data_IF_374041142490
#
_entry.id   IF_374041142490
#
_cell.length_a   1.000
_cell.length_b   1.000
_cell.length_c   1.000
_cell.angle_alpha   90.00
_cell.angle_beta   90.00
_cell.angle_gamma   90.00
#
_symmetry.space_group_name_H-M   'P 1'
#
loop_
_entity.id
_entity.type
_entity.pdbx_description
1 polymer ?
#
# COMPACT_ATOMS: atom_id res chain seq x y z
N UNK A 1 -64.46 -25.98 56.85
CA UNK A 1 -63.36 -24.56 56.06
C UNK A 1 -62.42 -24.87 57.18
N UNK A 2 -61.04 -25.79 56.17
CA UNK A 2 -59.73 -26.25 56.55
C UNK A 2 -58.63 -25.48 55.76
N UNK A 3 -57.98 -24.25 56.85
CA UNK A 3 -57.16 -23.70 56.31
C UNK A 3 -55.71 -24.68 56.39
N UNK A 4 -55.44 -24.77 54.87
CA UNK A 4 -53.91 -26.10 54.76
C UNK A 4 -52.52 -24.37 55.00
N UNK A 5 -51.86 -24.50 56.06
CA UNK A 5 -50.91 -24.11 55.91
C UNK A 5 -49.11 -24.55 55.31
N UNK A 6 -49.14 -23.78 54.31
CA UNK A 6 -48.36 -23.69 53.20
C UNK A 6 -46.36 -23.72 54.17
N UNK A 7 -45.79 -24.23 54.32
CA UNK A 7 -44.74 -23.78 54.84
C UNK A 7 -43.70 -23.20 54.33
N UNK A 8 -43.41 -22.03 54.81
CA UNK A 8 -42.19 -20.97 54.01
C UNK A 8 -40.76 -21.46 54.53
N UNK A 9 -40.52 -22.50 52.96
CA UNK A 9 -39.03 -22.63 53.22
C UNK A 9 -37.90 -21.23 53.29
N UNK A 10 -37.49 -21.07 54.21
CA UNK A 10 -36.44 -20.10 54.58
C UNK A 10 -34.89 -20.58 53.68
N UNK A 11 -34.60 -19.76 52.64
CA UNK A 11 -33.55 -19.88 52.07
C UNK A 11 -32.36 -19.24 52.63
N UNK A 12 -31.42 -20.58 53.02
CA UNK A 12 -30.46 -20.06 54.45
C UNK A 12 -29.95 -18.68 53.03
N UNK A 13 -29.76 -17.47 53.81
CA UNK A 13 -28.36 -16.29 53.26
C UNK A 13 -27.45 -17.22 53.34
N UNK A 14 -26.67 -17.15 51.99
CA UNK A 14 -25.01 -17.77 51.91
C UNK A 14 -24.25 -16.23 52.67
N UNK A 15 -24.09 -16.08 54.12
CA UNK A 15 -23.47 -15.50 54.47
C UNK A 15 -21.85 -15.36 53.92
N UNK A 16 -21.43 -14.84 52.79
CA UNK A 16 -20.30 -14.71 52.76
C UNK A 16 -19.47 -13.98 53.92
N UNK A 17 -18.39 -14.99 54.13
CA UNK A 17 -17.60 -14.44 55.02
C UNK A 17 -16.71 -12.89 55.11
N UNK A 18 -16.44 -11.80 55.91
CA UNK A 18 -15.99 -10.50 55.37
C UNK A 18 -14.73 -10.76 54.88
N UNK A 19 -14.43 -10.10 53.31
CA UNK A 19 -13.51 -10.25 53.06
C UNK A 19 -12.21 -9.16 54.13
N UNK A 20 -11.29 -9.74 54.51
CA UNK A 20 -10.18 -9.00 55.31
C UNK A 20 -9.65 -7.90 54.08
N UNK A 21 -9.21 -7.08 54.55
CA UNK A 21 -8.26 -6.27 53.63
C UNK A 21 -6.64 -6.84 52.94
N UNK A 22 -6.81 -7.84 54.02
CA UNK A 22 -5.48 -8.43 53.56
C UNK A 22 -5.61 -9.96 52.97
N UNK A 23 -6.45 -10.34 53.00
CA UNK A 23 -7.20 -11.41 51.82
C UNK A 23 -7.07 -10.94 50.49
N UNK A 24 -8.01 -9.58 50.28
CA UNK A 24 -7.70 -8.93 49.23
C UNK A 24 -6.42 -8.04 48.25
N UNK A 25 -5.75 -7.88 49.09
CA UNK A 25 -4.27 -7.63 48.60
C UNK A 25 -3.42 -8.59 48.65
N UNK A 26 -3.47 -9.81 48.73
CA UNK A 26 -2.81 -11.43 48.10
C UNK A 26 -3.79 -11.63 47.17
N UNK A 27 -5.05 -11.63 47.09
CA UNK A 27 -5.39 -11.98 46.39
C UNK A 27 -4.59 -11.14 44.38
N UNK A 28 -4.94 -9.73 44.58
CA UNK A 28 -4.56 -8.67 43.99
C UNK A 28 -2.96 -8.94 43.49
N UNK A 29 -2.19 -9.23 44.14
CA UNK A 29 -0.77 -9.27 43.76
C UNK A 29 -0.43 -10.61 43.21
N UNK A 30 -1.40 -11.46 43.82
CA UNK A 30 -1.33 -12.90 42.89
C UNK A 30 -1.52 -12.63 41.25
N UNK A 31 -3.03 -11.90 41.06
CA UNK A 31 -3.28 -11.80 40.08
C UNK A 31 -2.27 -10.78 39.08
N UNK A 32 -2.13 -9.72 39.58
CA UNK A 32 -1.07 -9.12 39.18
C UNK A 32 0.45 -9.67 38.61
N UNK A 33 0.74 -10.16 39.70
CA UNK A 33 2.46 -11.77 39.16
C UNK A 33 1.55 -12.52 38.00
N UNK A 34 0.11 -12.96 38.15
CA UNK A 34 -0.31 -13.72 37.00
C UNK A 34 -0.18 -13.25 35.82
N UNK A 35 -0.79 -11.84 35.58
CA UNK A 35 -0.94 -11.28 34.44
C UNK A 35 0.26 -10.57 33.91
N UNK A 36 1.70 -10.61 34.74
CA UNK A 36 2.96 -9.92 34.66
C UNK A 36 3.15 -10.81 33.51
N UNK A 37 3.21 -12.34 34.20
CA UNK A 37 3.55 -13.35 33.58
C UNK A 37 3.19 -13.93 32.00
N UNK A 38 2.01 -13.73 31.78
CA UNK A 38 1.51 -13.98 30.83
C UNK A 38 1.59 -12.81 29.87
N UNK A 39 1.84 -11.26 30.54
CA UNK A 39 2.58 -10.33 29.50
C UNK A 39 3.71 -10.87 28.81
N UNK A 40 4.35 -10.87 29.81
CA UNK A 40 5.91 -11.06 29.67
C UNK A 40 6.79 -12.10 28.25
N UNK A 41 5.65 -13.55 28.89
CA UNK A 41 5.26 -14.57 27.68
C UNK A 41 4.84 -14.00 26.16
N UNK A 42 3.53 -13.34 26.26
CA UNK A 42 3.56 -12.63 25.18
C UNK A 42 4.29 -11.93 24.22
N UNK A 43 4.60 -10.68 25.18
CA UNK A 43 5.82 -10.07 24.79
C UNK A 43 6.82 -10.32 23.57
N UNK A 44 7.67 -11.91 24.56
CA UNK A 44 8.51 -13.08 24.25
C UNK A 44 8.12 -13.09 22.85
N UNK A 45 7.15 -14.11 22.91
CA UNK A 45 6.02 -15.20 21.44
C UNK A 45 6.06 -14.25 20.77
N UNK A 46 4.96 -12.88 20.63
CA UNK A 46 4.68 -12.11 19.83
C UNK A 46 5.64 -10.88 19.50
N UNK A 47 6.32 -10.53 20.14
CA UNK A 47 7.45 -9.63 20.28
C UNK A 47 8.81 -9.98 19.42
N UNK A 48 9.11 -11.14 20.19
CA UNK A 48 10.23 -11.01 19.40
C UNK A 48 10.35 -12.68 18.34
N UNK A 49 9.74 -13.98 18.96
CA UNK A 49 9.86 -14.92 18.48
C UNK A 49 8.61 -15.08 16.98
N UNK A 50 7.80 -14.44 17.12
CA UNK A 50 6.99 -14.43 15.87
C UNK A 50 7.74 -13.47 14.86
N UNK A 51 7.64 -12.65 14.88
CA UNK A 51 8.84 -11.48 14.12
C UNK A 51 9.64 -12.28 13.67
N UNK A 52 10.56 -12.77 14.14
CA UNK A 52 11.58 -13.17 13.62
C UNK A 52 11.43 -14.87 12.93
N UNK A 53 10.73 -15.46 13.11
CA UNK A 53 9.83 -17.06 12.50
C UNK A 53 9.71 -16.09 11.46
N UNK A 54 8.69 -15.20 11.12
CA UNK A 54 8.30 -14.39 9.88
C UNK A 54 9.09 -14.15 8.67
N UNK A 55 10.20 -13.24 9.46
CA UNK A 55 11.42 -12.87 8.80
C UNK A 55 12.04 -13.77 8.02
N UNK A 56 12.19 -14.92 8.91
CA UNK A 56 13.05 -15.89 8.62
C UNK A 56 12.79 -16.76 7.61
N UNK A 57 11.14 -17.17 7.21
CA UNK A 57 10.28 -17.34 6.22
C UNK A 57 10.27 -16.52 4.93
N UNK A 58 10.43 -15.40 5.19
CA UNK A 58 10.59 -14.41 4.18
C UNK A 58 11.44 -14.56 3.05
N UNK A 59 12.82 -14.14 4.25
CA UNK A 59 13.97 -15.03 4.02
C UNK A 59 14.51 -15.55 2.77
N UNK A 60 13.68 -16.83 3.26
CA UNK A 60 13.66 -17.83 2.60
C UNK A 60 13.22 -18.22 1.09
N UNK A 61 12.08 -17.65 1.76
CA UNK A 61 10.81 -18.27 0.53
C UNK A 61 10.75 -17.08 -0.60
N UNK A 62 10.78 -15.98 0.19
CA UNK A 62 10.21 -14.51 -0.84
C UNK A 62 11.91 -13.52 -0.97
N UNK A 63 12.98 -13.76 -1.23
CA UNK A 63 13.88 -12.96 -0.56
C UNK A 63 14.02 -11.50 -1.20
N UNK A 64 13.42 -11.78 -2.49
CA UNK A 64 13.49 -10.60 -3.36
C UNK A 64 12.21 -9.31 -2.42
N UNK A 65 11.00 -9.46 -2.07
CA UNK A 65 9.68 -9.34 -1.79
C UNK A 65 10.50 -8.73 -0.26
N UNK A 66 10.73 -9.71 0.43
CA UNK A 66 11.68 -9.42 1.74
C UNK A 66 12.47 -7.94 1.96
N UNK A 67 13.29 -8.16 1.01
CA UNK A 67 14.06 -7.22 0.72
C UNK A 67 13.76 -5.87 0.11
N UNK A 68 12.17 -5.49 -0.37
CA UNK A 68 11.85 -4.28 -0.90
C UNK A 68 11.99 -4.43 -2.32
N UNK A 69 11.41 -5.67 -3.07
CA UNK A 69 11.51 -5.31 -4.36
C UNK A 69 11.95 -4.39 -4.63
N UNK A 70 13.60 -4.92 -4.72
CA UNK A 70 14.19 -3.64 -5.42
C UNK A 70 14.74 -4.06 -7.13
N UNK A 71 14.69 -3.10 -7.77
CA UNK A 71 14.45 -3.41 -9.15
C UNK A 71 16.36 -1.96 -9.85
N UNK A 72 17.23 -2.87 -10.67
CA UNK A 72 18.23 -2.52 -11.19
C UNK A 72 18.13 -1.61 -12.53
N UNK A 73 18.69 -0.62 -13.14
CA UNK A 73 18.44 -0.04 -14.22
C UNK A 73 18.03 -1.01 -15.36
N UNK A 74 18.44 -1.95 -15.55
CA UNK A 74 18.26 -2.90 -16.52
C UNK A 74 16.81 -3.65 -16.29
N UNK A 75 16.18 -3.39 -14.99
CA UNK A 75 14.92 -4.20 -14.35
C UNK A 75 15.34 -5.61 -13.51
N UNK A 76 16.48 -5.72 -13.85
CA UNK A 76 17.02 -7.10 -12.92
C UNK A 76 16.77 -6.67 -11.45
N UNK A 77 15.95 -8.07 -10.66
CA UNK A 77 15.79 -7.99 -9.49
C UNK A 77 17.07 -8.01 -8.63
N UNK A 78 17.46 -7.76 -7.24
CA UNK A 78 18.60 -6.86 -6.51
C UNK A 78 17.77 -7.23 -5.15
N UNK A 79 17.95 -7.56 -3.85
CA UNK A 79 18.26 -8.04 -2.55
C UNK A 79 18.54 -6.62 -1.51
N UNK A 80 19.74 -5.95 -2.22
CA UNK A 80 20.46 -5.27 -1.61
C UNK A 80 20.30 -3.53 -2.47
N UNK A 81 20.59 -2.43 -2.02
CA UNK A 81 20.73 -1.12 -2.23
C UNK A 81 21.43 -0.94 -2.89
N UNK A 82 22.97 -1.67 -2.43
CA UNK A 82 24.11 -2.05 -3.36
C UNK A 82 23.83 -2.37 -4.66
N UNK A 83 22.53 -3.30 -5.40
CA UNK A 83 22.43 -4.12 -6.22
C UNK A 83 23.62 -5.32 -6.31
N UNK A 84 24.03 -5.77 -7.44
CA UNK A 84 24.80 -7.10 -7.90
C UNK A 84 25.58 -6.39 -9.43
N UNK A 85 25.97 -7.39 -10.21
CA UNK A 85 26.53 -7.35 -11.52
C UNK A 85 25.64 -6.09 -12.43
N UNK A 86 24.49 -6.13 -11.81
CA UNK A 86 23.58 -5.42 -12.92
C UNK A 86 23.30 -3.41 -12.50
N UNK A 87 24.59 -3.51 -12.06
CA UNK A 87 24.00 -2.08 -10.98
C UNK A 87 23.43 -1.92 -9.86
N UNK A 88 23.70 -0.76 -9.46
CA UNK A 88 22.94 -0.46 -8.03
C UNK A 88 21.21 -0.56 -8.14
N UNK A 89 20.68 -1.11 -6.72
CA UNK A 89 18.91 -0.98 -6.97
C UNK A 89 19.07 0.89 -7.58
N UNK A 90 17.69 1.13 -8.02
CA UNK A 90 17.24 2.82 -8.85
C UNK A 90 15.63 2.79 -7.92
N UNK A 91 15.23 1.47 -7.68
CA UNK A 91 13.81 1.55 -7.22
C UNK A 91 13.14 0.22 -6.76
N UNK A 92 12.30 0.24 -6.04
CA UNK A 92 11.09 -0.30 -6.27
C UNK A 92 10.01 -0.75 -6.73
N UNK A 93 9.89 -2.04 -7.28
CA UNK A 93 8.67 -2.44 -8.00
C UNK A 93 7.36 -2.22 -6.93
N UNK A 94 7.31 -2.01 -5.83
CA UNK A 94 5.98 -1.54 -5.25
C UNK A 94 5.93 -0.44 -5.10
N UNK A 95 6.84 0.92 -4.95
CA UNK A 95 6.62 2.01 -4.63
C UNK A 95 7.23 3.03 -5.84
N UNK A 96 5.95 3.51 -6.49
CA UNK A 96 5.94 4.78 -7.33
C UNK A 96 7.26 5.79 -7.29
N UNK A 97 7.10 6.07 -8.58
CA UNK A 97 8.66 7.34 -8.37
C UNK A 97 8.00 8.39 -9.36
N UNK A 98 8.50 9.83 -9.25
CA UNK A 98 8.17 11.05 -9.59
C UNK A 98 9.11 11.16 -11.09
N UNK A 99 8.33 10.75 -12.17
CA UNK A 99 9.05 10.65 -13.47
C UNK A 99 8.47 12.30 -14.03
N UNK A 100 9.03 12.52 -15.00
CA UNK A 100 8.94 14.59 -16.03
C UNK A 100 9.01 14.00 -16.76
N UNK A 101 8.66 14.71 -17.53
CA UNK A 101 9.40 15.72 -19.12
C UNK A 101 8.38 14.37 -19.74
N UNK A 102 8.50 14.88 -21.55
CA UNK A 102 7.78 13.80 -22.37
C UNK A 102 8.11 12.70 -23.28
N UNK A 103 9.59 12.42 -22.22
CA UNK A 103 10.05 11.35 -23.14
C UNK A 103 9.51 9.92 -21.90
N UNK A 104 9.11 10.26 -20.97
CA UNK A 104 8.55 9.02 -20.23
C UNK A 104 6.86 9.23 -19.65
N UNK A 105 7.00 7.95 -19.67
CA UNK A 105 5.49 7.72 -18.54
C UNK A 105 5.33 8.58 -17.77
N UNK A 106 4.36 9.27 -17.47
CA UNK A 106 3.97 9.62 -15.86
C UNK A 106 3.12 8.61 -15.00
N UNK A 107 3.45 8.83 -13.77
CA UNK A 107 2.57 8.47 -12.77
C UNK A 107 1.34 8.87 -12.14
N UNK A 108 0.57 8.69 -11.63
CA UNK A 108 -0.60 9.26 -10.83
C UNK A 108 0.10 10.40 -9.97
N UNK A 109 -0.59 11.66 -10.10
CA UNK A 109 -0.65 12.39 -8.87
C UNK A 109 -0.16 12.13 -6.87
N UNK A 110 1.08 12.36 -6.30
CA UNK A 110 1.34 12.24 -5.36
C UNK A 110 0.92 13.00 -4.08
N UNK A 111 0.34 12.80 -3.30
CA UNK A 111 0.21 13.60 -1.99
C UNK A 111 1.22 13.18 -0.96
N UNK A 112 2.28 12.24 -1.36
CA UNK A 112 3.22 12.58 0.01
C UNK A 112 4.18 12.91 -0.18
N UNK A 113 4.13 13.72 0.71
CA UNK A 113 5.20 15.43 1.46
C UNK A 113 5.45 15.75 0.25
N UNK A 114 6.59 16.17 -0.94
CA UNK A 114 6.80 16.61 -1.90
C UNK A 114 6.32 16.19 -3.31
N UNK A 115 5.95 15.55 -3.09
CA UNK A 115 5.75 13.96 -4.09
C UNK A 115 6.39 12.55 -4.13
N UNK A 116 5.98 11.73 -3.90
CA UNK A 116 6.49 10.57 -4.18
C UNK A 116 7.74 10.27 -2.54
N UNK A 117 7.39 10.97 -1.35
CA UNK A 117 8.22 10.75 -0.33
C UNK A 117 7.89 9.56 0.54
N UNK A 118 8.87 9.08 0.19
CA UNK A 118 8.30 7.62 1.24
C UNK A 118 8.27 7.72 2.92
N UNK A 119 8.85 8.83 2.94
CA UNK A 119 8.94 8.71 4.25
C UNK A 119 7.61 10.04 4.97
N UNK A 120 6.75 10.19 4.26
CA UNK A 120 5.54 10.48 4.15
C UNK A 120 4.54 10.38 3.23
N UNK A 121 4.19 8.80 3.24
CA UNK A 121 3.24 8.58 2.41
C UNK A 121 1.83 8.91 2.94
N UNK A 122 0.75 9.44 2.25
CA UNK A 122 -0.65 9.80 2.40
C UNK A 122 -0.81 10.31 1.62
N UNK A 123 -2.72 10.50 1.06
CA UNK A 123 -3.55 10.76 0.41
C UNK A 123 -3.84 12.47 0.92
N UNK A 124 -3.91 13.02 0.19
CA UNK A 124 -4.80 14.25 0.18
C UNK A 124 -5.89 14.77 1.13
N UNK A 125 -6.26 13.35 1.54
CA UNK A 125 -7.40 13.24 2.40
C UNK A 125 -9.18 14.73 2.47
N UNK A 126 -8.88 14.79 0.97
CA UNK A 126 -10.03 15.73 0.61
C UNK A 126 -11.04 15.18 0.09
N UNK A 127 -12.56 15.47 0.78
CA UNK A 127 -13.69 14.88 0.38
C UNK A 127 -14.09 15.48 -1.01
N UNK A 128 -14.77 14.47 -1.32
CA UNK A 128 -15.75 14.64 -2.99
C UNK A 128 -16.32 16.26 -3.29
N UNK A 129 -16.94 16.77 -1.89
CA UNK A 129 -17.32 18.02 -2.17
C UNK A 129 -16.33 19.08 -1.52
N UNK A 130 -15.24 18.90 -1.53
CA UNK A 130 -14.04 19.90 -1.30
C UNK A 130 -13.86 21.08 -2.44
N UNK A 131 -13.84 22.23 -2.68
CA UNK A 131 -13.48 23.09 -3.42
C UNK A 131 -12.25 22.99 -4.36
N UNK A 132 -11.74 22.81 -3.19
CA UNK A 132 -9.79 22.92 -3.50
C UNK A 132 -9.63 21.61 -4.28
N UNK A 133 -10.32 20.28 -3.70
CA UNK A 133 -10.28 19.12 -4.66
C UNK A 133 -10.67 19.39 -5.93
N UNK A 134 -11.59 19.51 -6.13
CA UNK A 134 -12.56 20.40 -7.16
C UNK A 134 -11.30 21.06 -8.28
N UNK A 135 -11.02 22.05 -7.76
CA UNK A 135 -9.93 22.89 -8.69
C UNK A 135 -8.84 22.26 -8.82
N UNK A 136 -8.18 21.43 -7.94
CA UNK A 136 -7.33 20.73 -8.34
C UNK A 136 -7.05 20.06 -9.86
N UNK A 137 -8.09 18.92 -9.06
CA UNK A 137 -8.51 17.71 -10.51
C UNK A 137 -8.91 18.82 -11.97
N UNK A 138 -9.73 19.83 -11.91
CA UNK A 138 -9.83 20.53 -13.27
C UNK A 138 -8.50 21.23 -13.75
N UNK A 139 -7.55 21.66 -12.62
CA UNK A 139 -6.39 22.20 -13.32
C UNK A 139 -5.35 20.79 -13.82
N UNK A 140 -5.26 20.21 -12.94
CA UNK A 140 -4.64 18.46 -13.00
C UNK A 140 -4.91 18.47 -14.62
N UNK A 141 -6.30 18.18 -14.90
CA UNK A 141 -6.68 18.05 -16.37
C UNK A 141 -6.66 18.79 -17.56
N UNK A 142 -6.66 19.91 -17.07
CA UNK A 142 -6.26 20.79 -18.32
C UNK A 142 -4.68 20.49 -18.74
N UNK A 143 -3.95 20.14 -17.29
CA UNK A 143 -2.73 20.46 -17.85
C UNK A 143 -2.10 18.92 -18.49
N UNK A 144 -2.71 18.14 -17.80
CA UNK A 144 -2.46 16.64 -18.72
C UNK A 144 -2.96 16.99 -20.08
N UNK A 145 -3.80 17.32 -20.30
CA UNK A 145 -4.69 17.44 -21.48
C UNK A 145 -3.69 18.17 -22.55
N UNK A 146 -2.97 18.66 -21.66
CA UNK A 146 -2.40 20.15 -23.12
C UNK A 146 -1.08 19.45 -22.84
N UNK A 147 -0.61 18.39 -22.09
CA UNK A 147 0.74 17.66 -22.55
C UNK A 147 1.25 16.76 -23.36
N UNK A 148 -0.30 15.93 -22.80
CA UNK A 148 -0.46 14.61 -24.05
C UNK A 148 -1.39 14.36 -25.49
N UNK A 149 -1.58 16.27 -25.30
CA UNK A 149 -2.17 16.69 -26.83
C UNK A 149 -3.72 16.27 -27.21
N UNK A 150 -4.48 15.84 -26.00
CA UNK A 150 -5.75 15.11 -26.13
C UNK A 150 -6.72 15.91 -25.36
N UNK A 151 -7.74 15.84 -25.72
CA UNK A 151 -9.31 16.35 -24.96
C UNK A 151 -9.12 16.42 -23.36
N UNK A 152 -9.37 17.44 -23.05
CA UNK A 152 -9.74 17.17 -21.56
C UNK A 152 -10.70 16.41 -21.20
N UNK A 153 -12.15 16.08 -21.94
CA UNK A 153 -12.80 15.23 -21.22
C UNK A 153 -12.32 13.60 -21.69
N UNK A 154 -11.68 13.27 -22.10
CA UNK A 154 -11.08 11.66 -22.49
C UNK A 154 -9.92 11.47 -21.35
N UNK A 155 -9.51 13.04 -20.71
CA UNK A 155 -8.07 12.33 -19.58
C UNK A 155 -8.70 11.42 -18.67
N UNK A 156 -8.07 10.76 -18.16
CA UNK A 156 -8.66 9.18 -17.48
C UNK A 156 -8.43 9.25 -15.50
N UNK A 157 -9.58 9.77 -14.83
CA UNK A 157 -9.66 9.75 -13.88
C UNK A 157 -8.12 9.51 -12.33
N UNK A 158 -7.29 8.65 -12.69
CA UNK A 158 -6.00 8.72 -12.13
C UNK A 158 -5.42 9.36 -12.50
N UNK A 159 -5.30 9.61 -13.63
CA UNK A 159 -4.30 11.02 -14.11
C UNK A 159 -4.33 12.24 -13.54
N UNK A 160 -5.60 12.64 -13.07
CA UNK A 160 -5.82 13.38 -11.71
C UNK A 160 -6.05 13.89 -10.58
N UNK A 161 -6.40 12.27 -9.67
CA UNK A 161 -6.59 12.26 -8.69
C UNK A 161 -5.12 11.53 -7.85
N UNK A 162 -4.78 11.80 -7.01
CA UNK A 162 -3.97 11.27 -6.24
C UNK A 162 -4.38 10.33 -5.70
N UNK A 163 -3.10 8.99 -5.45
CA UNK A 163 -3.51 7.79 -4.72
C UNK A 163 -3.46 8.07 -3.20
N UNK A 164 -4.00 6.98 -2.58
CA UNK A 164 -4.43 6.83 -1.08
C UNK A 164 -2.64 6.96 -0.18
N UNK A 165 -2.04 6.20 -0.77
CA UNK A 165 -1.19 6.32 -0.23
C UNK A 165 0.16 7.30 -0.40
N UNK A 166 -0.06 7.80 -1.90
CA UNK A 166 0.78 8.75 -2.22
C UNK A 166 1.94 8.15 -3.14
N UNK A 167 2.06 6.87 -3.11
CA UNK A 167 3.38 6.04 -4.01
C UNK A 167 3.05 4.94 -4.79
N UNK A 168 1.52 5.39 -5.19
CA UNK A 168 1.16 4.03 -6.03
C UNK A 168 1.99 3.63 -7.05
N UNK A 169 2.78 2.74 -7.16
CA UNK A 169 3.09 2.57 -8.62
C UNK A 169 2.49 2.67 -10.27
N UNK A 170 1.40 1.96 -9.87
CA UNK A 170 0.35 1.63 -11.00
C UNK A 170 -0.54 2.86 -11.33
N UNK A 171 -0.51 3.20 -12.62
CA UNK A 171 -1.11 3.66 -13.74
C UNK A 171 -2.85 2.91 -14.12
N UNK A 172 -3.58 2.97 -14.80
CA UNK A 172 -5.01 2.22 -15.84
C UNK A 172 -4.23 2.32 -16.85
N UNK A 173 -4.53 1.33 -17.47
CA UNK A 173 -3.76 1.03 -18.77
C UNK A 173 -4.61 2.27 -20.24
N UNK A 174 -5.87 2.38 -19.34
CA UNK A 174 -6.12 3.87 -20.37
C UNK A 174 -5.35 5.30 -20.31
N UNK A 175 -4.92 5.39 -18.88
CA UNK A 175 -3.88 6.87 -18.87
C UNK A 175 -2.44 5.94 -19.61
N UNK A 176 -2.27 4.94 -19.26
CA UNK A 176 -1.07 4.85 -20.13
C UNK A 176 -1.02 4.52 -21.87
N UNK A 177 -2.11 4.32 -22.51
CA UNK A 177 -2.28 4.53 -24.28
C UNK A 177 -2.66 6.14 -24.35
N UNK A 178 -2.99 6.85 -23.11
CA UNK A 178 -3.19 8.78 -23.73
C UNK A 178 -2.09 9.09 -23.59
N UNK A 179 -0.87 8.51 -23.11
CA UNK A 179 0.59 9.49 -23.02
C UNK A 179 1.36 8.37 -23.88
N UNK A 180 0.58 7.30 -25.14
CA UNK A 180 1.86 6.53 -26.12
C UNK A 180 2.38 8.16 -27.11
N UNK A 181 1.09 8.79 -27.77
CA UNK A 181 1.92 9.47 -28.65
C UNK A 181 2.85 10.52 -28.35
N UNK A 182 2.50 11.14 -27.08
CA UNK A 182 3.52 11.96 -26.64
C UNK A 182 4.93 11.66 -26.63
N UNK A 183 4.80 10.19 -25.73
CA UNK A 183 6.45 9.19 -25.47
C UNK A 183 6.91 8.94 -26.85
N UNK A 184 6.22 8.98 -27.40
CA UNK A 184 6.32 8.06 -29.38
C UNK A 184 7.14 8.83 -29.93
N UNK A 185 6.74 10.50 -29.73
CA UNK A 185 7.12 11.45 -30.59
C UNK A 185 8.24 11.79 -29.80
N UNK A 186 9.00 12.03 -28.60
CA UNK A 186 9.46 12.86 -27.63
C UNK A 186 11.10 11.37 -28.00
N UNK A 187 10.55 10.23 -27.99
CA UNK A 187 11.99 9.15 -28.41
C UNK A 187 11.99 9.13 -29.67
N UNK A 188 11.73 9.71 -30.89
CA UNK A 188 11.63 9.20 -32.15
C UNK A 188 11.42 7.94 -32.39
N UNK A 189 10.56 7.64 -31.89
CA UNK A 189 9.66 5.47 -31.92
C UNK A 189 7.98 5.67 -32.78
N UNK A 190 7.94 4.39 -33.31
CA UNK A 190 6.84 4.56 -33.95
C UNK A 190 5.75 4.65 -32.83
N UNK A 191 4.87 5.23 -32.71
CA UNK A 191 3.80 4.88 -31.60
C UNK A 191 2.82 3.63 -31.47
N UNK A 192 3.06 2.57 -33.00
CA UNK A 192 2.23 1.45 -32.92
C UNK A 192 3.77 0.30 -31.60
N UNK A 193 4.64 0.87 -31.80
CA UNK A 193 6.30 -0.35 -31.00
C UNK A 193 5.73 0.49 -29.20
N UNK A 194 5.46 1.82 -28.93
CA UNK A 194 5.75 2.39 -27.75
C UNK A 194 3.56 1.82 -27.69
N UNK A 195 2.87 1.54 -28.54
CA UNK A 195 1.68 0.90 -27.66
C UNK A 195 1.50 -0.47 -27.39
N UNK A 196 2.32 -1.45 -28.10
CA UNK A 196 2.47 -2.70 -28.15
C UNK A 196 3.45 -2.73 -26.76
N UNK A 197 4.26 -2.31 -26.20
CA UNK A 197 5.18 -2.24 -25.32
C UNK A 197 4.24 -1.83 -24.03
N UNK A 198 3.07 -0.55 -24.33
CA UNK A 198 1.92 -0.76 -23.04
C UNK A 198 1.13 -2.07 -22.95
N UNK A 199 0.97 -2.73 -23.89
CA UNK A 199 0.01 -3.80 -24.12
C UNK A 199 0.24 -4.83 -23.13
N UNK A 200 2.17 -5.37 -23.56
CA UNK A 200 2.97 -6.18 -23.02
C UNK A 200 3.06 -5.81 -21.22
N UNK A 201 2.73 -4.40 -20.97
CA UNK A 201 2.79 -4.61 -19.33
C UNK A 201 1.64 -4.35 -18.74
N UNK A 202 0.50 -4.79 -19.47
CA UNK A 202 -1.07 -4.56 -18.62
C UNK A 202 -0.94 -6.18 -17.66
N UNK A 203 -0.74 -5.90 -16.96
CA UNK A 203 -1.18 -6.95 -15.81
C UNK A 203 -2.80 -7.01 -15.19
N UNK A 204 -3.30 -7.91 -15.27
CA UNK A 204 -4.85 -8.37 -15.64
C UNK A 204 -5.30 -8.04 -13.75
N UNK A 205 -6.83 -8.17 -13.69
CA UNK A 205 -7.02 -8.42 -12.20
C UNK A 205 -6.53 -9.58 -11.64
N UNK A 206 -6.22 -9.81 -10.37
CA UNK A 206 -5.66 -10.98 -9.59
C UNK A 206 -6.31 -12.26 -9.50
N UNK A 207 -5.89 -13.59 -9.77
CA UNK A 207 -6.97 -14.45 -9.85
C UNK A 207 -8.39 -14.12 -10.60
N UNK A 208 -7.94 -12.93 -11.81
CA UNK A 208 -9.06 -12.85 -12.89
C UNK A 208 -9.98 -11.87 -12.05
N UNK A 209 -10.01 -11.81 -10.80
CA UNK A 209 -11.62 -10.95 -9.89
C UNK A 209 -11.24 -9.77 -8.98
N UNK A 210 -9.63 -10.03 -8.89
CA UNK A 210 -9.43 -8.91 -7.33
C UNK A 210 -8.46 -8.05 -8.22
N UNK A 211 -8.88 -6.45 -7.92
CA UNK A 211 -8.12 -5.47 -7.78
C UNK A 211 -8.89 -5.02 -9.63
N UNK A 212 -8.09 -3.82 -9.84
CA UNK A 212 -8.24 -3.30 -11.80
C UNK A 212 -7.05 -3.83 -12.27
N UNK A 213 -7.49 -4.02 -13.80
CA UNK A 213 -5.83 -3.74 -14.26
C UNK A 213 -5.14 -2.48 -14.62
N UNK A 214 -4.08 -3.14 -14.76
CA UNK A 214 -2.91 -1.92 -14.07
C UNK A 214 -1.64 -1.93 -14.89
N UNK A 215 -0.76 -0.80 -15.10
CA UNK A 215 0.48 -1.05 -15.59
C UNK A 215 1.40 -0.44 -14.87
N UNK A 216 2.77 -0.57 -14.17
CA UNK A 216 3.48 -0.48 -13.48
C UNK A 216 4.27 0.35 -14.35
N UNK A 217 4.55 1.87 -14.12
CA UNK A 217 5.07 2.66 -14.09
C UNK A 217 6.70 2.68 -14.48
N UNK A 218 7.40 2.26 -13.11
CA UNK A 218 8.80 1.90 -13.24
C UNK A 218 9.34 0.74 -14.12
N UNK A 219 8.51 0.27 -14.21
CA UNK A 219 8.57 -1.23 -15.28
C UNK A 219 8.45 -1.16 -17.08
N UNK A 220 7.02 -0.12 -16.84
CA UNK A 220 7.35 0.39 -18.17
C UNK A 220 8.37 1.50 -18.77
N UNK A 221 8.83 2.37 -17.91
CA UNK A 221 10.17 3.34 -18.45
C UNK A 221 11.41 2.67 -18.45
N UNK A 222 11.38 1.67 -17.55
CA UNK A 222 12.56 0.81 -17.48
C UNK A 222 12.52 -0.01 -18.90
N UNK A 223 11.40 -0.45 -19.40
CA UNK A 223 11.26 -1.29 -20.42
C UNK A 223 11.73 -0.27 -21.84
N UNK A 224 11.48 0.76 -21.81
CA UNK A 224 11.14 1.74 -22.53
C UNK A 224 12.91 2.16 -23.08
N UNK A 225 13.66 2.08 -22.04
CA UNK A 225 14.90 2.47 -22.26
C UNK A 225 15.71 1.34 -23.34
N UNK A 226 15.63 0.42 -22.99
CA UNK A 226 15.87 -0.67 -23.64
C UNK A 226 15.69 -0.30 -25.49
N UNK A 227 14.18 0.08 -25.66
CA UNK A 227 13.90 0.42 -27.03
C UNK A 227 14.77 1.21 -28.09
N UNK A 228 15.46 0.53 -28.73
CA UNK A 228 16.39 1.68 -29.82
C UNK A 228 14.94 2.37 -30.64
N UNK A 229 15.67 3.60 -31.41
CA UNK A 229 15.05 4.48 -32.21
C UNK A 229 14.50 3.43 -33.44
#
# INVERSE_FOLDING_TARGET
MTTSDVPSSSIPARGGAPRTLGSSVIAFTRQTWAGLRVLLALTVLLGIAYPLAVTGVGQLVFPWQANGSLLTADGSHVTSPAGNAHGPAIGSALIGQSFSGATWFHPRPSAAGTGYDTLASGGSNLGPTNPTLLATVQERRAQVAAEDGVDPSTVPPDAVTASASGLDPDISPAYAREQVARVAAARGLPVARVAALVDQHVRGRTLGVLGEPRVDVLALNLALTTMAP
#
